data_IF_456808749314
#
_entry.id   IF_456808749314
#
_cell.length_a   1.000
_cell.length_b   1.000
_cell.length_c   1.000
_cell.angle_alpha   90.00
_cell.angle_beta   90.00
_cell.angle_gamma   90.00
#
_symmetry.space_group_name_H-M   'P 1'
#
loop_
_entity.id
_entity.type
_entity.pdbx_description
1 polymer ?
#
# COMPACT_ATOMS: atom_id res chain seq x y z
N UNK A 1 20.86 -78.16 -4.84
CA UNK A 1 21.26 -77.16 -5.91
C UNK A 1 20.69 -76.03 -5.95
N UNK A 2 21.34 -74.79 -6.00
CA UNK A 2 20.98 -73.24 -5.37
C UNK A 2 19.74 -72.63 -5.81
N UNK A 3 19.14 -72.22 -4.89
CA UNK A 3 18.13 -70.93 -5.19
C UNK A 3 19.01 -69.84 -5.38
N UNK A 4 19.13 -69.29 -6.36
CA UNK A 4 19.48 -67.95 -6.81
C UNK A 4 18.55 -66.65 -7.11
N UNK A 5 18.39 -65.60 -6.78
CA UNK A 5 17.56 -64.63 -7.48
C UNK A 5 16.66 -63.81 -6.53
N UNK A 6 17.45 -62.94 -4.91
CA UNK A 6 16.44 -61.83 -4.18
C UNK A 6 17.99 -61.28 -3.44
N UNK A 7 18.44 -60.69 -4.61
CA UNK A 7 19.28 -59.81 -4.09
C UNK A 7 19.54 -58.38 -4.65
N UNK A 8 19.23 -58.50 -5.81
CA UNK A 8 19.16 -57.35 -6.49
C UNK A 8 18.12 -55.63 -6.18
N UNK A 9 17.25 -56.36 -6.14
CA UNK A 9 16.39 -55.18 -5.85
C UNK A 9 16.02 -54.74 -4.70
N UNK A 10 16.75 -55.06 -3.36
CA UNK A 10 17.17 -54.72 -2.11
C UNK A 10 18.24 -53.45 -2.15
N UNK A 11 19.11 -53.50 -3.09
CA UNK A 11 20.74 -52.65 -2.97
C UNK A 11 19.78 -51.18 -3.92
N UNK A 12 18.97 -51.29 -4.92
CA UNK A 12 18.58 -50.24 -5.60
C UNK A 12 18.07 -49.54 -4.64
N UNK A 13 17.14 -49.76 -4.31
CA UNK A 13 16.25 -49.35 -3.03
C UNK A 13 16.92 -48.46 -2.36
N UNK A 14 18.55 -49.05 -1.48
CA UNK A 14 19.10 -48.33 -0.32
C UNK A 14 19.85 -46.83 -1.46
N UNK A 15 20.24 -47.61 -2.30
CA UNK A 15 21.01 -46.83 -3.38
C UNK A 15 20.18 -45.31 -3.76
N UNK A 16 18.66 -45.50 -3.89
CA UNK A 16 17.28 -44.51 -4.37
C UNK A 16 17.22 -43.57 -3.36
N UNK A 17 17.36 -44.40 -2.11
CA UNK A 17 17.07 -43.81 -0.83
C UNK A 17 18.39 -42.64 -0.26
N UNK A 18 19.41 -43.53 -0.91
CA UNK A 18 20.73 -42.56 -0.88
C UNK A 18 21.04 -40.95 -1.16
N UNK A 19 20.52 -41.36 -2.96
CA UNK A 19 20.60 -40.64 -3.86
C UNK A 19 19.37 -39.00 -3.09
N UNK A 20 18.33 -39.42 -3.26
CA UNK A 20 17.32 -38.95 -2.30
C UNK A 20 17.06 -38.07 -1.51
N UNK A 21 17.93 -38.35 -0.32
CA UNK A 21 18.73 -37.62 0.81
C UNK A 21 19.73 -37.08 0.78
N UNK A 22 20.51 -36.95 -0.37
CA UNK A 22 21.92 -36.12 -0.50
C UNK A 22 20.82 -35.16 -1.41
N UNK A 23 19.98 -35.37 -2.11
CA UNK A 23 19.50 -34.28 -3.05
C UNK A 23 18.64 -33.51 -2.17
N UNK A 24 17.76 -33.87 -1.57
CA UNK A 24 17.42 -32.76 -0.23
C UNK A 24 18.43 -32.15 0.17
N UNK A 25 19.49 -32.73 0.77
CA UNK A 25 20.44 -31.95 1.74
C UNK A 25 20.90 -31.06 1.01
N UNK A 26 20.94 -30.92 -0.30
CA UNK A 26 22.07 -30.35 -1.41
C UNK A 26 20.71 -28.74 -2.03
N UNK A 27 19.83 -29.20 -2.01
CA UNK A 27 18.64 -28.29 -2.21
C UNK A 27 18.08 -27.62 -0.97
N UNK A 28 17.91 -28.21 0.56
CA UNK A 28 17.20 -27.83 1.29
C UNK A 28 17.36 -26.65 1.83
N UNK A 29 19.00 -26.37 2.02
CA UNK A 29 19.73 -25.44 2.95
C UNK A 29 19.02 -23.86 2.42
N UNK A 30 18.98 -23.73 1.25
CA UNK A 30 18.66 -22.28 0.23
C UNK A 30 17.31 -21.98 0.90
N UNK A 31 16.11 -23.17 0.90
CA UNK A 31 15.06 -22.78 0.72
C UNK A 31 14.79 -22.77 1.96
N UNK A 32 14.82 -23.19 3.01
CA UNK A 32 14.91 -23.12 4.62
C UNK A 32 15.58 -22.30 4.92
N UNK A 33 16.48 -21.93 4.83
CA UNK A 33 17.07 -20.19 4.92
C UNK A 33 16.53 -19.32 4.90
N UNK A 34 15.79 -19.15 3.60
CA UNK A 34 14.62 -18.27 2.88
C UNK A 34 13.34 -18.12 3.75
N UNK A 35 12.59 -19.42 3.96
CA UNK A 35 11.61 -19.78 4.79
C UNK A 35 11.91 -18.36 5.99
N UNK A 36 13.27 -19.06 7.24
CA UNK A 36 13.34 -18.60 8.40
C UNK A 36 13.44 -17.50 8.32
N UNK A 37 14.49 -16.47 7.50
CA UNK A 37 14.40 -15.13 7.11
C UNK A 37 13.15 -14.76 6.98
N UNK A 38 12.27 -15.05 6.26
CA UNK A 38 11.02 -14.47 5.66
C UNK A 38 10.04 -14.68 7.08
N UNK A 39 10.17 -15.60 7.77
CA UNK A 39 9.77 -15.27 9.72
C UNK A 39 9.98 -14.31 10.37
N UNK A 40 11.34 -14.34 10.61
CA UNK A 40 11.71 -13.59 11.36
C UNK A 40 11.31 -11.89 10.80
N UNK A 41 11.09 -11.49 9.97
CA UNK A 41 10.94 -10.73 8.85
C UNK A 41 9.43 -10.26 9.60
N UNK A 42 8.78 -11.34 9.28
CA UNK A 42 6.92 -11.23 9.89
C UNK A 42 7.11 -11.19 11.37
N UNK A 43 7.73 -12.05 12.27
CA UNK A 43 7.46 -12.09 13.76
C UNK A 43 8.10 -10.04 14.51
N UNK A 44 9.06 -9.52 13.57
CA UNK A 44 9.27 -7.94 13.32
C UNK A 44 8.11 -6.54 13.12
N UNK A 45 7.12 -7.59 12.31
CA UNK A 45 5.53 -6.97 12.82
C UNK A 45 4.93 -6.49 13.43
N UNK A 46 5.40 -5.74 14.32
CA UNK A 46 5.06 -5.20 15.67
C UNK A 46 3.43 -4.57 15.03
N UNK A 47 2.40 -5.16 15.75
CA UNK A 47 0.96 -4.25 15.20
C UNK A 47 0.93 -2.98 15.81
N UNK A 48 1.06 -2.62 16.61
CA UNK A 48 1.79 -1.06 17.28
C UNK A 48 1.96 -0.57 16.01
N UNK A 49 2.82 -0.77 15.24
CA UNK A 49 2.95 0.21 14.36
C UNK A 49 2.16 0.35 12.85
N UNK A 50 1.01 -1.10 12.86
CA UNK A 50 -0.27 -0.56 11.92
C UNK A 50 -1.09 0.13 12.19
N UNK A 51 -1.58 0.70 13.15
CA UNK A 51 -2.75 1.83 13.61
C UNK A 51 -1.92 2.93 14.60
N UNK A 52 -2.34 3.64 14.75
CA UNK A 52 -1.99 5.09 15.10
C UNK A 52 -3.16 4.85 16.38
N UNK A 53 -3.17 4.24 18.01
CA UNK A 53 -4.32 3.41 17.99
C UNK A 53 -5.45 4.22 18.38
N UNK A 54 -5.65 5.39 18.14
CA UNK A 54 -7.09 6.09 17.89
C UNK A 54 -7.16 6.69 16.58
N UNK A 55 -6.79 6.63 15.77
CA UNK A 55 -6.77 7.28 14.35
C UNK A 55 -7.49 6.25 13.54
N UNK A 56 -8.30 6.71 13.08
CA UNK A 56 -9.16 6.06 11.69
C UNK A 56 -9.28 6.61 10.61
N UNK A 57 -8.70 6.56 9.35
CA UNK A 57 -9.05 7.21 8.18
C UNK A 57 -10.13 6.54 7.00
N UNK A 58 -11.16 7.21 7.01
CA UNK A 58 -12.55 6.79 5.99
C UNK A 58 -11.76 7.39 4.69
N UNK A 59 -12.40 6.41 4.08
CA UNK A 59 -12.24 7.32 2.27
C UNK A 59 -13.93 7.17 1.71
N UNK A 60 -14.35 7.77 1.02
CA UNK A 60 -15.70 8.04 0.44
C UNK A 60 -15.42 7.65 -1.08
N UNK A 61 -15.89 7.16 -2.36
CA UNK A 61 -15.81 7.35 -3.47
C UNK A 61 -17.13 7.48 -4.08
N UNK A 62 -16.82 8.30 -5.54
CA UNK A 62 -17.92 8.23 -6.22
C UNK A 62 -18.15 6.82 -7.49
N UNK A 63 -19.67 7.03 -8.09
CA UNK A 63 -19.93 5.89 -8.90
C UNK A 63 -18.46 5.49 -9.78
N UNK A 64 -17.95 5.97 -10.29
CA UNK A 64 -16.63 5.60 -10.58
C UNK A 64 -15.74 4.96 -9.65
N UNK A 65 -15.11 5.46 -8.69
CA UNK A 65 -14.44 4.85 -8.13
C UNK A 65 -13.47 5.71 -7.92
N UNK A 66 -13.67 6.62 -8.10
CA UNK A 66 -12.68 8.66 -7.80
C UNK A 66 -13.25 8.71 -6.13
N UNK A 67 -11.82 9.08 -5.48
CA UNK A 67 -11.82 9.22 -4.20
C UNK A 67 -12.42 10.92 -3.92
N UNK A 68 -13.86 10.12 -3.39
CA UNK A 68 -14.04 12.13 -3.09
C UNK A 68 -13.89 12.77 -1.95
N UNK A 69 -13.87 12.03 -0.61
CA UNK A 69 -13.07 12.75 0.66
C UNK A 69 -12.10 11.16 1.32
N UNK A 70 -11.42 12.00 2.19
CA UNK A 70 -10.76 11.59 3.00
C UNK A 70 -10.84 12.57 4.16
N UNK A 71 -11.40 11.09 5.00
CA UNK A 71 -11.66 11.91 6.97
C UNK A 71 -10.68 10.97 7.94
N UNK A 72 -10.07 11.80 8.34
CA UNK A 72 -8.86 11.52 9.37
C UNK A 72 -9.63 12.03 10.82
N UNK A 73 -10.05 11.16 12.02
CA UNK A 73 -10.98 10.95 12.95
C UNK A 73 -9.83 10.38 14.03
N UNK A 74 -9.77 11.25 15.27
CA UNK A 74 -8.39 10.84 15.99
C UNK A 74 -9.44 11.05 17.28
N UNK A 75 -9.83 9.88 17.73
CA UNK A 75 -10.61 9.75 19.71
C UNK A 75 -11.53 9.86 19.33
N UNK A 76 -12.47 9.54 18.34
CA UNK A 76 -13.95 9.94 18.24
C UNK A 76 -13.97 11.27 17.40
N UNK A 77 -12.89 12.65 17.13
CA UNK A 77 -12.89 13.32 16.52
C UNK A 77 -12.23 13.82 14.99
N UNK A 78 -13.90 14.56 14.12
CA UNK A 78 -12.74 14.81 13.05
C UNK A 78 -11.30 15.41 13.35
N UNK A 79 -10.88 15.34 12.78
CA UNK A 79 -9.22 16.03 12.77
C UNK A 79 -8.90 16.76 11.45
N UNK A 80 -9.03 16.19 9.99
CA UNK A 80 -9.11 16.62 8.58
C UNK A 80 -9.75 15.92 7.82
N UNK A 81 -10.59 16.80 6.88
CA UNK A 81 -10.91 16.80 6.20
C UNK A 81 -10.55 16.75 4.44
N UNK A 82 -9.68 15.94 3.89
CA UNK A 82 -9.54 15.77 2.11
C UNK A 82 -10.69 15.43 1.04
N UNK A 83 -10.90 16.90 0.37
CA UNK A 83 -12.10 16.94 -0.32
C UNK A 83 -11.56 17.08 -1.87
N UNK A 84 -11.47 16.17 -2.50
CA UNK A 84 -11.03 15.86 -4.14
C UNK A 84 -12.70 15.85 -5.21
N UNK A 85 -11.72 17.35 -5.72
CA UNK A 85 -13.09 17.19 -7.26
C UNK A 85 -12.14 16.90 -7.99
N UNK A 86 -12.67 16.58 -9.19
CA UNK A 86 -12.38 15.91 -10.65
C UNK A 86 -13.07 16.87 -11.74
N UNK A 87 -12.66 17.11 -12.79
CA UNK A 87 -12.97 18.00 -13.85
C UNK A 87 -13.82 16.81 -14.72
N UNK A 88 -14.37 16.91 -15.97
CA UNK A 88 -15.07 16.18 -16.36
C UNK A 88 -14.50 15.24 -17.31
N UNK A 89 -13.44 15.57 -17.95
CA UNK A 89 -12.69 13.98 -17.94
C UNK A 89 -12.01 13.35 -17.19
N UNK A 90 -12.17 13.18 -15.79
CA UNK A 90 -11.87 12.42 -14.57
C UNK A 90 -10.63 13.02 -14.21
N UNK A 91 -10.15 13.95 -14.34
CA UNK A 91 -8.42 14.45 -13.73
C UNK A 91 -9.13 15.10 -12.37
N UNK A 92 -8.19 14.67 -11.31
CA UNK A 92 -8.19 16.20 -10.19
C UNK A 92 -7.73 17.26 -10.37
N UNK A 93 -8.61 17.88 -10.53
CA UNK A 93 -8.84 19.33 -10.60
C UNK A 93 -8.60 20.43 -9.06
N UNK A 94 -8.78 19.61 -8.61
CA UNK A 94 -9.09 20.64 -6.55
C UNK A 94 -8.79 19.76 -6.25
N UNK A 95 -7.94 20.53 -4.76
CA UNK A 95 -8.40 19.19 -3.28
C UNK A 95 -8.23 20.39 -2.01
N UNK A 96 -9.25 20.08 -1.72
CA UNK A 96 -9.70 21.23 -0.57
C UNK A 96 -9.22 20.38 0.54
N UNK A 97 -8.60 20.68 1.67
CA UNK A 97 -8.07 20.71 2.79
C UNK A 97 -8.67 21.60 4.35
N UNK A 98 -9.49 20.83 5.03
CA UNK A 98 -9.80 21.52 5.96
C UNK A 98 -9.35 20.27 7.51
N UNK A 99 -8.62 21.25 8.23
CA UNK A 99 -7.42 20.69 9.26
C UNK A 99 -8.53 20.88 10.71
N UNK A 100 -9.70 21.38 10.34
CA UNK A 100 -11.17 21.88 11.47
C UNK A 100 -10.59 22.98 12.24
N UNK A 101 -9.32 23.98 11.55
CA UNK A 101 -8.99 24.86 12.02
C UNK A 101 -10.10 26.32 11.93
N UNK A 102 -11.00 25.95 10.93
CA UNK A 102 -11.58 27.37 10.48
C UNK A 102 -11.10 27.69 9.37
N UNK A 103 -9.59 27.56 8.95
CA UNK A 103 -9.34 27.82 7.41
C UNK A 103 -9.08 26.58 6.56
N UNK A 104 -9.05 26.64 5.42
CA UNK A 104 -8.78 25.41 4.48
C UNK A 104 -7.99 25.89 3.56
N UNK A 105 -6.80 24.96 3.00
CA UNK A 105 -5.70 24.72 2.12
C UNK A 105 -6.43 24.52 1.01
N UNK A 106 -6.15 24.54 -0.28
CA UNK A 106 -6.64 24.51 -1.16
C UNK A 106 -5.53 24.60 -2.30
N UNK A 107 -5.82 23.41 -3.32
CA UNK A 107 -4.78 23.27 -4.64
C UNK A 107 -6.09 23.23 -6.03
N UNK A 108 -5.51 23.95 -6.71
CA UNK A 108 -6.28 24.09 -8.23
C UNK A 108 -5.16 23.67 -8.89
N UNK A 109 -5.70 22.63 -10.14
CA UNK A 109 -4.78 22.27 -11.65
C UNK A 109 -5.26 22.34 -12.45
N UNK A 110 -4.35 22.65 -13.30
CA UNK A 110 -4.38 23.14 -14.72
C UNK A 110 -3.82 22.46 -15.62
N UNK A 111 -4.23 21.49 -16.98
CA UNK A 111 -4.08 20.62 -17.53
C UNK A 111 -4.24 21.09 -18.88
N UNK A 112 -3.24 20.88 -19.70
CA UNK A 112 -3.50 20.89 -21.20
C UNK A 112 -3.86 19.81 -21.89
N UNK A 113 -4.12 20.00 -23.72
CA UNK A 113 -5.34 19.21 -23.76
C UNK A 113 -4.52 17.75 -24.31
N UNK A 114 -3.22 17.36 -23.46
CA UNK A 114 -2.83 15.95 -23.38
C UNK A 114 -2.87 15.32 -22.00
N UNK A 115 -3.33 16.56 -20.60
CA UNK A 115 -3.68 15.84 -19.92
C UNK A 115 -2.35 16.02 -19.19
N UNK A 116 -1.28 16.54 -19.53
CA UNK A 116 -0.59 17.13 -18.68
C UNK A 116 -0.60 18.04 -17.58
N UNK A 117 -0.14 18.11 -16.38
CA UNK A 117 -1.19 19.06 -15.50
C UNK A 117 0.50 20.44 -16.00
N UNK A 118 0.26 21.57 -16.09
CA UNK A 118 0.80 22.45 -16.33
C UNK A 118 1.15 23.97 -15.35
N UNK A 119 -0.46 23.63 -14.41
CA UNK A 119 -0.41 24.36 -13.29
C UNK A 119 -0.96 24.31 -11.88
N UNK A 120 -0.28 24.68 -11.06
CA UNK A 120 -1.04 24.33 -9.49
C UNK A 120 -0.92 25.49 -8.52
N UNK A 121 -2.08 26.10 -8.62
CA UNK A 121 -1.96 27.45 -7.41
C UNK A 121 -2.76 26.74 -6.03
N UNK A 122 -1.93 27.16 -5.46
CA UNK A 122 -2.56 26.89 -3.64
C UNK A 122 -2.75 28.13 -2.95
N UNK A 123 -3.70 27.93 -2.03
CA UNK A 123 -3.94 29.26 -1.06
C UNK A 123 -4.76 28.94 -0.08
N UNK A 124 -4.88 29.52 1.11
CA UNK A 124 -5.87 29.54 1.82
C UNK A 124 -7.15 30.52 2.10
N UNK A 125 -7.78 30.09 2.57
CA UNK A 125 -9.20 30.62 2.35
C UNK A 125 -10.29 30.36 3.98
N UNK A 126 -10.86 30.94 4.08
CA UNK A 126 -12.13 30.76 5.16
C UNK A 126 -12.57 29.22 5.01
N UNK A 127 -13.03 28.64 5.59
CA UNK A 127 -13.97 27.67 5.64
C UNK A 127 -15.63 27.87 4.90
N UNK A 128 -15.81 27.22 4.24
CA UNK A 128 -16.96 27.46 3.68
C UNK A 128 -17.16 29.06 2.71
N UNK A 129 -15.81 29.54 2.26
CA UNK A 129 -15.13 30.11 1.42
C UNK A 129 -15.32 31.42 1.72
N UNK A 130 -14.72 32.38 1.09
CA UNK A 130 -13.65 33.66 1.36
C UNK A 130 -13.16 34.29 0.64
N UNK A 131 -12.59 35.72 1.07
CA UNK A 131 -10.97 36.03 0.32
C UNK A 131 -9.79 35.01 0.53
N UNK A 132 -9.28 34.63 -0.50
CA UNK A 132 -8.01 34.05 -0.66
C UNK A 132 -7.06 34.56 0.07
N UNK A 133 -5.79 33.68 0.88
CA UNK A 133 -4.71 34.75 1.19
C UNK A 133 -3.25 32.78 1.06
N UNK A 134 -2.26 33.82 1.07
CA UNK A 134 -1.22 32.91 1.06
C UNK A 134 -0.68 32.01 -0.86
N UNK A 135 -1.55 33.04 -1.23
CA UNK A 135 -1.46 32.25 -2.90
C UNK A 135 0.07 31.98 -3.77
N UNK A 136 0.31 31.09 -3.91
CA UNK A 136 1.50 30.32 -5.24
C UNK A 136 0.65 29.79 -6.20
N UNK A 137 1.68 30.29 -6.98
CA UNK A 137 1.36 29.32 -8.36
C UNK A 137 2.67 28.66 -8.70
N UNK A 138 2.64 27.56 -8.95
CA UNK A 138 3.86 26.57 -9.82
C UNK A 138 3.23 25.62 -11.13
N UNK A 139 4.01 26.44 -12.13
CA UNK A 139 4.11 25.99 -13.26
C UNK A 139 5.24 25.03 -14.26
#
# INVERSE_FOLDING_TARGET
MPRHTIQVRLRVLKKGICLLVAFVMLLGPESFHSLSRAEVQYTNLNTASWANGDTTITYTYDNNGSVETKTTVTSSVIKKVVTYHYNLTGRQDKVTTDDQAGTEHIVEYIYNDEGIRVQADSYDQPAGGGAKSNEKTVT
#
